data_IF_592409603613
#
_entry.id   IF_592409603613
#
_cell.length_a   1.000
_cell.length_b   1.000
_cell.length_c   1.000
_cell.angle_alpha   90.00
_cell.angle_beta   90.00
_cell.angle_gamma   90.00
#
_symmetry.space_group_name_H-M   'P 1'
#
loop_
_entity.id
_entity.type
_entity.pdbx_description
1 polymer ?
#
# COMPACT_ATOMS: atom_id res chain seq x y z
N UNK A 1 11.51 -0.72 -10.28
CA UNK A 1 11.77 -1.15 -8.69
C UNK A 1 10.32 -0.28 -8.03
N UNK A 2 9.73 -0.74 -6.81
CA UNK A 2 8.37 -0.78 -6.50
C UNK A 2 7.96 -0.18 -5.40
N UNK A 3 7.44 0.49 -5.20
CA UNK A 3 6.90 1.41 -4.27
C UNK A 3 5.39 1.44 -3.63
N UNK A 4 4.73 0.77 -1.87
CA UNK A 4 3.65 1.29 -1.79
C UNK A 4 3.67 2.75 -0.73
N UNK A 5 2.69 3.83 -1.62
CA UNK A 5 2.04 4.45 0.07
C UNK A 5 0.76 4.44 -0.05
N UNK A 6 0.57 4.93 0.86
CA UNK A 6 -0.71 5.29 1.48
C UNK A 6 -0.98 6.14 2.65
N UNK A 7 -2.56 6.32 2.05
CA UNK A 7 -3.12 7.53 3.03
C UNK A 7 -3.46 6.57 4.45
N UNK A 8 -3.31 7.28 5.82
CA UNK A 8 -4.08 7.43 6.86
C UNK A 8 -4.13 8.40 7.67
N UNK A 9 -4.89 8.38 8.87
CA UNK A 9 -5.08 9.70 10.13
C UNK A 9 -4.19 8.92 10.38
N UNK A 10 -3.17 9.49 10.86
CA UNK A 10 -2.14 9.16 12.38
C UNK A 10 -2.55 9.48 13.12
N UNK A 11 -1.60 8.73 14.74
CA UNK A 11 -2.23 9.38 15.94
C UNK A 11 -2.47 10.52 16.37
N UNK A 12 -1.48 11.68 15.31
CA UNK A 12 -2.16 13.03 15.99
C UNK A 12 -3.48 13.36 15.52
N UNK A 13 -4.26 12.36 15.09
CA UNK A 13 -5.76 12.81 14.13
C UNK A 13 -5.82 13.29 12.72
N UNK A 14 -4.02 13.83 12.43
CA UNK A 14 -4.17 14.53 10.91
C UNK A 14 -3.80 12.82 9.94
N UNK A 15 -4.62 13.41 8.58
CA UNK A 15 -4.33 12.79 7.37
C UNK A 15 -2.88 13.52 6.62
N UNK A 16 -2.28 11.90 6.75
CA UNK A 16 -1.00 12.29 5.93
C UNK A 16 -0.42 11.05 4.71
N UNK A 17 0.30 11.26 3.73
CA UNK A 17 0.97 9.98 3.01
C UNK A 17 2.17 9.87 3.71
N UNK A 18 2.06 8.32 3.51
CA UNK A 18 3.09 7.39 4.44
C UNK A 18 3.66 6.17 3.08
N UNK A 19 4.79 6.14 3.41
CA UNK A 19 5.69 4.96 2.81
C UNK A 19 5.14 3.81 3.37
N UNK A 20 4.47 3.02 3.16
CA UNK A 20 4.49 1.79 4.18
C UNK A 20 5.92 0.70 3.49
N UNK A 21 5.68 0.30 2.11
CA UNK A 21 7.03 -0.72 2.02
C UNK A 21 7.30 -0.12 0.72
N UNK A 22 8.89 -0.54 0.38
CA UNK A 22 9.70 0.08 -0.69
C UNK A 22 11.16 -0.75 -1.32
N UNK A 23 11.22 -0.19 -2.92
CA UNK A 23 12.53 -0.59 -3.15
C UNK A 23 12.61 -2.61 -3.05
N UNK A 24 11.14 -2.88 -4.19
CA UNK A 24 11.27 -4.35 -4.52
C UNK A 24 10.90 -4.09 -5.89
N UNK A 25 12.18 -5.45 -6.28
CA UNK A 25 12.12 -5.71 -8.21
C UNK A 25 11.28 -5.83 -8.94
N UNK A 26 9.77 -6.24 -7.91
CA UNK A 26 8.54 -7.00 -8.85
C UNK A 26 7.33 -6.00 -8.50
N UNK A 27 6.06 -6.09 -8.33
CA UNK A 27 4.81 -5.48 -7.95
C UNK A 27 4.58 -6.52 -7.25
N UNK A 28 4.05 -7.61 -7.40
CA UNK A 28 3.73 -8.81 -6.69
C UNK A 28 4.59 -8.64 -5.33
N UNK A 29 6.08 -8.49 -5.33
CA UNK A 29 6.56 -8.94 -4.16
C UNK A 29 6.24 -7.07 -3.18
N UNK A 30 6.53 -6.25 -3.67
CA UNK A 30 5.88 -4.94 -3.23
C UNK A 30 4.43 -4.94 -2.56
N UNK A 31 3.24 -5.88 -3.25
CA UNK A 31 2.14 -6.12 -2.55
C UNK A 31 2.18 -7.06 -1.74
N UNK A 32 2.59 -8.24 -1.51
CA UNK A 32 2.92 -9.21 -0.45
C UNK A 32 3.17 -8.85 0.43
N UNK A 33 4.35 -7.89 0.96
CA UNK A 33 5.40 -7.08 1.86
C UNK A 33 3.79 -5.80 2.66
N UNK A 34 3.67 -5.57 1.74
CA UNK A 34 2.65 -4.19 1.58
C UNK A 34 1.34 -5.25 2.78
N UNK A 35 0.88 -6.31 1.93
CA UNK A 35 -0.16 -7.17 2.91
C UNK A 35 0.28 -7.20 4.09
N UNK A 36 1.61 -8.11 4.42
CA UNK A 36 2.32 -9.00 5.23
C UNK A 36 2.51 -7.42 6.49
N UNK A 37 2.25 -6.52 6.17
CA UNK A 37 2.97 -5.04 6.99
C UNK A 37 1.23 -4.89 7.81
N UNK A 38 0.73 -4.93 7.10
CA UNK A 38 -1.39 -4.35 7.23
C UNK A 38 -1.52 -5.51 8.36
N UNK A 39 -0.98 -6.51 7.90
CA UNK A 39 -1.73 -7.83 9.04
C UNK A 39 -0.89 -7.50 10.63
N UNK A 40 0.12 -6.59 10.57
CA UNK A 40 0.88 -6.27 11.65
C UNK A 40 -0.29 -5.59 12.64
N UNK A 41 -0.06 -6.17 14.19
CA UNK A 41 -0.96 -5.63 15.10
C UNK A 41 -0.41 -3.74 15.42
N UNK A 42 -1.31 -2.94 15.37
CA UNK A 42 -1.46 -1.81 15.77
C UNK A 42 -1.71 -1.22 14.40
N UNK A 43 -1.66 -1.56 13.38
CA UNK A 43 -1.18 -0.90 11.98
C UNK A 43 -2.56 -0.33 11.98
N UNK A 44 -3.25 1.28 11.66
CA UNK A 44 -4.26 1.93 11.75
C UNK A 44 -4.77 1.61 10.60
N UNK A 45 -6.01 1.60 9.84
CA UNK A 45 -6.63 1.42 8.67
C UNK A 45 -6.55 2.70 7.57
N UNK A 46 -4.94 1.66 6.85
CA UNK A 46 -4.95 2.79 6.04
C UNK A 46 -6.57 3.07 4.86
N UNK A 47 -7.05 4.15 4.49
CA UNK A 47 -8.21 4.43 3.56
C UNK A 47 -7.61 4.20 1.88
N UNK A 48 -6.63 4.52 1.67
CA UNK A 48 -6.59 4.20 0.46
C UNK A 48 -4.59 4.25 -0.01
N UNK A 49 -4.30 2.95 -0.94
CA UNK A 49 -3.26 2.71 -1.03
C UNK A 49 -2.74 3.16 -2.58
N UNK A 50 -1.76 3.53 -2.79
CA UNK A 50 -0.73 3.19 -4.32
C UNK A 50 0.01 2.63 -4.62
N UNK A 51 0.48 1.93 -5.69
CA UNK A 51 1.70 1.13 -6.30
C UNK A 51 2.50 2.35 -7.24
N UNK A 52 3.91 2.62 -6.66
CA UNK A 52 4.39 3.28 -8.08
C UNK A 52 5.85 2.60 -8.24
N UNK A 53 5.58 2.33 -9.24
CA UNK A 53 7.09 2.07 -10.35
C UNK A 53 7.91 3.30 -10.55
N UNK A 54 9.12 3.10 -9.87
CA UNK A 54 10.16 4.55 -9.89
C UNK A 54 10.91 4.56 -11.33
N UNK A 55 10.91 3.18 -11.94
CA UNK A 55 11.62 2.47 -13.03
C UNK A 55 10.68 3.62 -14.35
N UNK A 56 9.78 3.47 -14.30
CA UNK A 56 8.84 4.00 -15.49
C UNK A 56 7.97 5.50 -15.01
N UNK A 57 7.71 5.66 -13.53
CA UNK A 57 6.74 6.83 -13.38
C UNK A 57 5.58 6.28 -12.74
N UNK A 58 5.21 5.27 -13.48
CA UNK A 58 3.62 4.43 -13.24
C UNK A 58 2.95 4.73 -11.84
N UNK A 59 1.81 5.41 -11.57
CA UNK A 59 1.28 5.27 -10.38
C UNK A 59 -0.36 4.33 -10.30
N UNK A 60 -0.16 3.45 -9.73
CA UNK A 60 -1.35 2.31 -10.10
C UNK A 60 -2.29 2.49 -8.79
N UNK A 61 -3.75 2.46 -8.64
CA UNK A 61 -4.18 2.56 -7.49
C UNK A 61 -4.82 1.26 -7.21
N UNK A 62 -4.51 0.75 -5.92
CA UNK A 62 -4.64 -0.07 -4.46
C UNK A 62 -6.31 -0.31 -4.21
N UNK A 63 -6.72 -1.34 -3.93
CA UNK A 63 -8.11 -1.18 -2.85
C UNK A 63 -7.97 -2.60 -1.93
N UNK A 64 -8.73 -2.53 -1.18
CA UNK A 64 -8.83 -3.61 0.00
C UNK A 64 -9.85 -4.86 -0.48
N UNK A 65 -9.48 -5.29 -1.13
CA UNK A 65 -10.78 -6.37 -1.74
C UNK A 65 -11.52 -7.20 -0.80
N UNK A 66 -10.76 -7.28 0.49
CA UNK A 66 -11.79 -8.29 1.78
C UNK A 66 -10.48 -7.58 2.67
N UNK A 67 -11.50 -7.02 4.07
CA UNK A 67 -10.86 -7.01 5.38
C UNK A 67 -10.55 -8.91 6.28
N UNK A 68 -11.26 -9.49 5.72
CA UNK A 68 -10.72 -11.30 6.20
C UNK A 68 -10.21 -11.68 4.94
N UNK A 69 -8.71 -12.41 5.21
CA UNK A 69 -8.05 -12.53 4.35
C UNK A 69 -6.96 -11.60 3.17
N UNK A 70 -6.52 -10.49 3.44
CA UNK A 70 -6.43 -9.46 2.79
C UNK A 70 -5.40 -9.70 1.49
N UNK A 71 -6.25 -9.33 0.45
CA UNK A 71 -6.15 -9.20 -1.10
C UNK A 71 -6.00 -7.70 -1.38
N UNK A 72 -5.30 -7.17 -1.80
CA UNK A 72 -4.81 -6.30 -2.59
C UNK A 72 -4.94 -6.60 -4.39
N UNK A 73 -5.68 -5.65 -4.63
CA UNK A 73 -6.03 -5.80 -6.07
C UNK A 73 -5.71 -4.43 -6.83
N UNK A 74 -5.30 -4.22 -8.27
CA UNK A 74 -5.25 -2.76 -9.00
C UNK A 74 -6.59 -2.67 -9.37
N UNK A 75 -6.95 -1.68 -9.13
CA UNK A 75 -8.88 -1.32 -9.74
C UNK A 75 -8.41 -0.38 -10.64
N UNK A 76 -7.21 0.53 -11.12
CA UNK A 76 -7.76 1.19 -12.09
C UNK A 76 -5.74 1.38 -13.44
N UNK A 77 -5.80 0.94 -14.37
CA UNK A 77 -4.78 1.41 -14.99
C UNK A 77 -4.93 2.44 -15.53
#
# INVERSE_FOLDING_TARGET
MFYIIGARKGYDGKEGIFNLVGNYDTEEKAMEKTLQFLDLPGIERYTSLALIDNETGIIKQLDFVRMTGAQLNIVKR
#
